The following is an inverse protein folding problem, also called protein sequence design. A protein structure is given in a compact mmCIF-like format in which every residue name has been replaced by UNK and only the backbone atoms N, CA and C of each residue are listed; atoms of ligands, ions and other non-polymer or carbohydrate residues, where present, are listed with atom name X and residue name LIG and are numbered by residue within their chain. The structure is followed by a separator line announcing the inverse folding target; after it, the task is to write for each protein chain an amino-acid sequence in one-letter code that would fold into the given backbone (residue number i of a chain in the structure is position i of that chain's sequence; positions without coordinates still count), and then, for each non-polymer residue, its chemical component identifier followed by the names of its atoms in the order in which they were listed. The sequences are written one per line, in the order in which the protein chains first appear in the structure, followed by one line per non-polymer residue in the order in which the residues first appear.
data_IF_225600757257
#
_entry.id   IF_225600757257
#
_cell.length_a   1.000
_cell.length_b   1.000
_cell.length_c   1.000
_cell.angle_alpha   90.00
_cell.angle_beta   90.00
_cell.angle_gamma   90.00
#
_symmetry.space_group_name_H-M   'P 1'
#
loop_
_entity.id
_entity.type
_entity.pdbx_description
1 polymer ?
#
# COMPACT_ATOMS: atom_id res chain seq x y z
N UNK A 1 -1.43 -16.53 7.72
CA UNK A 1 -0.55 -15.91 6.68
C UNK A 1 0.11 -14.71 7.27
N UNK A 2 1.31 -14.91 6.84
CA UNK A 2 2.58 -14.21 7.95
C UNK A 2 2.90 -12.86 6.72
N UNK A 3 3.29 -11.34 7.42
CA UNK A 3 3.56 -10.49 6.53
C UNK A 3 5.45 -11.14 5.82
N UNK A 4 5.37 -10.31 4.82
CA UNK A 4 6.92 -10.53 4.07
C UNK A 4 6.90 -9.22 3.59
N UNK A 5 8.65 -9.12 4.10
CA UNK A 5 8.74 -7.81 3.66
C UNK A 5 8.95 -7.24 2.02
N UNK A 6 8.49 -6.16 1.62
CA UNK A 6 8.18 -5.81 0.41
C UNK A 6 9.23 -4.54 0.30
N UNK A 7 9.88 -4.70 -0.73
CA UNK A 7 11.00 -3.48 -1.13
C UNK A 7 10.41 -2.46 -2.09
N UNK A 8 10.18 -1.24 -1.83
CA UNK A 8 9.72 -0.20 -2.47
C UNK A 8 10.71 0.64 -2.67
N UNK A 9 10.32 1.59 -3.45
CA UNK A 9 11.19 2.78 -3.55
C UNK A 9 9.84 4.25 -4.17
N UNK A 10 10.15 5.17 -2.84
CA UNK A 10 9.55 6.16 -2.67
C UNK A 10 9.59 7.17 -2.83
N UNK A 11 9.30 8.25 -3.50
CA UNK A 11 10.09 9.61 -3.73
C UNK A 11 11.56 9.38 -3.99
N UNK A 12 12.34 8.05 -4.52
CA UNK A 12 13.30 8.02 -4.89
C UNK A 12 14.24 7.41 -3.40
N UNK A 13 13.48 7.44 -2.48
CA UNK A 13 13.99 6.47 -1.25
C UNK A 13 13.50 4.58 -1.13
N UNK A 14 14.59 4.17 -1.02
CA UNK A 14 14.36 3.18 -0.55
C UNK A 14 14.29 2.57 0.41
N UNK A 15 12.98 1.43 0.76
CA UNK A 15 12.00 1.47 2.06
C UNK A 15 11.50 0.11 1.69
N UNK A 16 10.79 -0.24 2.84
CA UNK A 16 10.41 -1.77 2.95
C UNK A 16 9.30 -1.20 3.87
N UNK A 17 8.28 -2.36 3.67
CA UNK A 17 6.89 -2.82 4.57
C UNK A 17 6.89 -4.20 4.37
N UNK A 18 6.51 -4.26 5.35
CA UNK A 18 5.95 -6.01 5.91
C UNK A 18 3.92 -6.01 5.62
N UNK A 19 3.82 -7.21 4.71
CA UNK A 19 2.77 -6.98 4.28
C UNK A 19 1.89 -8.63 3.67
N UNK A 20 1.21 -8.93 4.13
CA UNK A 20 0.77 -10.32 4.22
C UNK A 20 0.49 -10.50 2.74
N UNK A 21 0.90 -11.08 1.87
CA UNK A 21 0.50 -11.76 0.63
C UNK A 21 -0.91 -11.33 -0.21
N UNK A 22 -1.86 -11.51 0.86
CA UNK A 22 -3.44 -11.14 -0.20
C UNK A 22 -2.97 -9.64 -0.26
N UNK A 23 -2.75 -8.87 0.93
CA UNK A 23 -2.55 -6.77 0.76
C UNK A 23 -1.81 -7.00 -0.19
N UNK A 24 -0.56 -7.78 -0.58
CA UNK A 24 0.24 -6.98 -1.44
C UNK A 24 -0.68 -7.42 -2.98
N UNK A 25 -1.18 -7.72 -2.90
CA UNK A 25 -1.55 -8.69 -4.40
C UNK A 25 -2.97 -7.79 -5.10
N UNK A 26 -3.67 -7.22 -3.68
CA UNK A 26 -4.38 -6.67 -4.10
C UNK A 26 -4.45 -5.27 -4.02
N UNK A 27 -3.61 -4.71 -3.38
CA UNK A 27 -2.94 -3.31 -3.53
C UNK A 27 -2.22 -3.26 -5.20
N UNK A 28 -1.29 -4.12 -5.81
CA UNK A 28 -0.79 -3.85 -7.15
C UNK A 28 -1.68 -4.19 -7.65
N UNK A 29 -3.49 -4.98 -7.84
CA UNK A 29 -4.78 -4.90 -8.63
C UNK A 29 -4.95 -3.92 -8.46
N UNK A 30 -4.72 -2.90 -7.54
CA UNK A 30 -5.48 -1.80 -7.62
C UNK A 30 -4.58 -0.56 -8.34
N UNK A 31 -3.58 -0.49 -8.52
CA UNK A 31 -2.36 0.02 -8.76
C UNK A 31 -2.82 -0.14 -10.81
N UNK A 32 -2.63 -1.49 -10.83
CA UNK A 32 -3.10 -1.71 -12.22
C UNK A 32 -4.66 -0.93 -12.90
N UNK A 33 -5.47 -1.09 -11.65
CA UNK A 33 -7.17 -0.77 -12.32
C UNK A 33 -6.60 1.03 -12.66
N UNK A 34 -5.74 1.67 -11.66
CA UNK A 34 -5.16 3.04 -11.36
C UNK A 34 -4.45 3.29 -12.65
N UNK A 35 -3.94 2.26 -13.36
CA UNK A 35 -2.68 2.69 -14.29
C UNK A 35 -1.56 3.22 -13.45
N UNK A 36 -1.18 3.11 -12.16
CA UNK A 36 -0.23 3.07 -11.21
C UNK A 36 1.03 1.91 -11.31
N UNK A 37 1.95 2.20 -11.08
CA UNK A 37 2.80 1.25 -10.97
C UNK A 37 2.80 0.79 -9.11
N UNK A 38 3.38 -0.01 -8.46
CA UNK A 38 2.75 -0.48 -7.05
C UNK A 38 3.55 0.72 -6.67
N UNK A 39 4.62 1.37 -6.62
CA UNK A 39 5.11 2.33 -5.93
C UNK A 39 4.48 3.64 -6.10
N UNK A 40 4.15 3.88 -7.58
CA UNK A 40 3.51 4.97 -7.70
C UNK A 40 2.43 4.92 -6.47
N UNK A 41 1.47 4.28 -6.51
CA UNK A 41 0.54 4.18 -5.54
C UNK A 41 0.51 4.04 -4.29
N UNK A 42 1.69 3.23 -3.61
CA UNK A 42 2.02 3.43 -2.54
C UNK A 42 2.83 4.88 -2.18
N UNK A 43 3.51 5.30 -2.92
CA UNK A 43 3.45 6.33 -2.53
C UNK A 43 2.67 7.86 -2.41
N UNK A 44 1.78 7.60 -2.94
CA UNK A 44 0.58 8.41 -3.24
C UNK A 44 -0.27 8.58 -1.29
N UNK A 45 -0.46 7.26 -1.61
CA UNK A 45 -0.72 6.79 0.17
C UNK A 45 -0.29 7.47 1.34
N UNK A 46 1.27 6.90 1.06
CA UNK A 46 2.45 7.59 2.11
C UNK A 46 2.13 8.52 2.35
N UNK A 47 1.45 9.67 1.31
CA UNK A 47 1.79 10.92 1.11
C UNK A 47 0.44 11.44 1.77
N UNK A 48 -0.32 10.81 1.88
CA UNK A 48 -1.45 11.06 2.65
C UNK A 48 -2.20 10.82 4.03
N UNK A 49 -0.69 9.86 4.57
CA UNK A 49 -1.11 9.34 5.99
C UNK A 49 -0.86 10.10 7.10
N UNK A 50 -1.24 10.53 8.14
CA UNK A 50 -0.68 10.70 9.30
C UNK A 50 0.03 10.37 10.08
N UNK A 51 1.41 10.61 9.44
CA UNK A 51 2.48 10.21 10.25
C UNK A 51 2.61 9.63 12.15
N UNK A 52 1.53 10.43 12.83
CA UNK A 52 1.35 10.43 14.14
C UNK A 52 0.51 8.99 14.72
N UNK A 53 -0.22 8.72 13.37
CA UNK A 53 -1.22 8.02 14.09
C UNK A 53 -1.21 6.21 13.85
N UNK A 54 -0.35 6.15 12.90
CA UNK A 54 0.26 4.95 12.16
C UNK A 54 1.20 4.71 11.32
N UNK A 55 1.59 3.24 11.25
CA UNK A 55 2.99 3.13 10.11
C UNK A 55 2.48 2.58 8.82
N UNK A 56 3.18 2.78 7.84
CA UNK A 56 2.77 2.47 6.51
C UNK A 56 1.94 0.99 6.29
N UNK A 57 2.78 0.00 7.06
CA UNK A 57 1.51 -0.96 6.70
C UNK A 57 0.34 -1.10 7.29
N UNK A 58 0.02 -0.51 8.21
CA UNK A 58 -1.72 0.32 8.81
C UNK A 58 -2.39 0.86 7.63
N UNK A 59 -1.83 1.60 7.19
CA UNK A 59 -2.32 2.15 5.99
C UNK A 59 -2.69 1.89 4.65
N UNK A 60 -1.68 1.09 4.13
CA UNK A 60 -1.58 0.08 3.15
C UNK A 60 -2.69 -1.29 3.17
N UNK A 61 -3.37 -1.44 4.57
CA UNK A 61 -4.30 -2.30 4.54
C UNK A 61 -5.47 -1.85 5.08
N UNK A 62 -5.39 -0.56 5.71
CA UNK A 62 -6.99 -0.10 5.53
C UNK A 62 -7.21 0.67 4.17
N UNK A 63 -6.48 1.01 3.21
CA UNK A 63 -6.69 1.91 1.86
C UNK A 63 -7.28 0.55 1.05
N UNK A 64 -6.59 -1.03 1.49
CA UNK A 64 -7.50 -2.01 0.54
C UNK A 64 -8.39 -2.34 0.98
N UNK A 65 -8.54 -2.12 2.30
CA UNK A 65 -10.59 -2.62 2.55
C UNK A 65 -10.85 -1.60 2.50
N UNK A 66 -10.64 -0.56 2.84
CA UNK A 66 -12.12 0.81 1.99
C UNK A 66 -11.68 0.81 0.74
N UNK A 67 -11.13 0.70 -0.08
CA UNK A 67 -11.30 0.43 -1.57
C UNK A 67 -12.36 -0.58 -2.00
N UNK A 68 -12.24 -1.33 -1.36
CA UNK A 68 -12.92 -2.79 -1.60
C UNK A 68 -14.43 -2.33 -1.06
N UNK A 69 -14.46 -1.95 0.30
CA UNK A 69 -16.26 -1.69 1.00
C UNK A 69 -16.54 -0.55 0.16
N UNK A 70 -16.22 0.12 -0.17
CA UNK A 70 -16.28 1.36 -1.08
C UNK A 70 -16.87 1.43 -2.83
N UNK A 71 -16.25 -0.05 -3.16
CA UNK A 71 -16.73 -0.51 -4.52
C UNK A 71 -18.20 -1.38 -4.71
N UNK A 72 -18.97 -1.41 -3.03
CA UNK A 72 -19.69 -2.36 -3.41
C UNK A 72 -21.15 -1.27 -3.31
#
# INVERSE_FOLDING_TARGET
MRPKKRSLILNGHNTSVSLEDLFWTELKNIAKEQELSINQLVAKIDDSRNFEVSGLATELREFVLKYHINKI
#
